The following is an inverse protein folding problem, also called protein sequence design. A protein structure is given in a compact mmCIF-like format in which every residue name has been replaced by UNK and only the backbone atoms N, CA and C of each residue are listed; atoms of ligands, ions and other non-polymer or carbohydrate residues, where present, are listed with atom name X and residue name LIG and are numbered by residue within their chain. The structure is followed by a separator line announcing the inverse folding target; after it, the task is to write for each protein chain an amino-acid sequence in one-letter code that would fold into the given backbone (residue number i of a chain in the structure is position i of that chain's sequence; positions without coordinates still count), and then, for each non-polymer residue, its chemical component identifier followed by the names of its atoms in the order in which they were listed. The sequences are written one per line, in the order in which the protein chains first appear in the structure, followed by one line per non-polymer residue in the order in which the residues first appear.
data_IF_523916790959
#
_entry.id   IF_523916790959
#
_cell.length_a   1.000
_cell.length_b   1.000
_cell.length_c   1.000
_cell.angle_alpha   90.00
_cell.angle_beta   90.00
_cell.angle_gamma   90.00
#
_symmetry.space_group_name_H-M   'P 1'
#
loop_
_entity.id
_entity.type
_entity.pdbx_description
1 polymer ?
#
# COMPACT_ATOMS: atom_id res chain seq x y z
N UNK A 1 -19.27 -26.92 -4.68
CA UNK A 1 -18.15 -26.88 -4.58
C UNK A 1 -17.45 -25.90 -4.56
N UNK A 2 -16.73 -25.68 -3.76
CA UNK A 2 -15.45 -25.03 -2.76
C UNK A 2 -14.91 -24.44 -4.21
N UNK A 3 -14.96 -23.01 -4.53
CA UNK A 3 -13.77 -22.02 -5.34
C UNK A 3 -12.66 -21.83 -4.29
N UNK A 4 -11.58 -22.29 -5.51
CA UNK A 4 -10.18 -22.89 -4.81
C UNK A 4 -9.62 -21.14 -5.17
N UNK A 5 -10.25 -20.42 -5.78
CA UNK A 5 -9.64 -18.87 -5.98
C UNK A 5 -10.31 -18.00 -4.84
N UNK A 6 -11.06 -18.35 -3.88
CA UNK A 6 -11.05 -17.53 -2.55
C UNK A 6 -10.41 -18.07 -1.46
N UNK A 7 -10.12 -16.21 -1.20
CA UNK A 7 -8.96 -16.94 0.35
C UNK A 7 -10.11 -17.31 1.37
N UNK A 8 -9.77 -18.36 2.37
CA UNK A 8 -10.16 -18.26 3.19
C UNK A 8 -9.96 -16.99 4.25
N UNK A 9 -11.17 -16.83 4.96
CA UNK A 9 -11.16 -15.92 6.18
C UNK A 9 -10.71 -16.40 7.39
N UNK A 10 -10.12 -15.64 8.16
CA UNK A 10 -9.51 -16.48 9.57
C UNK A 10 -9.57 -15.11 9.99
N UNK A 11 -10.52 -15.29 11.72
CA UNK A 11 -11.10 -14.39 12.41
C UNK A 11 -9.70 -14.56 13.76
N UNK A 12 -9.35 -13.11 13.95
CA UNK A 12 -8.22 -12.60 14.66
C UNK A 12 -8.61 -11.68 15.83
N UNK A 13 -8.16 -12.31 16.57
CA UNK A 13 -8.19 -11.48 17.82
C UNK A 13 -7.09 -10.65 18.26
N UNK A 14 -6.48 -9.54 17.69
CA UNK A 14 -5.44 -8.46 17.65
C UNK A 14 -5.67 -7.26 18.74
N UNK A 15 -4.60 -7.13 19.16
CA UNK A 15 -4.25 -5.63 20.51
C UNK A 15 -4.05 -4.91 19.54
N UNK A 16 -4.15 -3.91 19.49
CA UNK A 16 -3.73 -2.59 18.98
C UNK A 16 -2.15 -2.68 18.91
N UNK A 17 -1.35 -3.27 19.79
CA UNK A 17 0.10 -3.53 19.77
C UNK A 17 0.33 -4.28 18.56
N UNK A 18 -0.20 -5.11 17.87
CA UNK A 18 0.11 -6.26 17.63
C UNK A 18 -0.46 -5.49 16.05
N UNK A 19 -1.28 -4.72 15.93
CA UNK A 19 -1.95 -4.22 14.59
C UNK A 19 -0.88 -3.32 14.25
N UNK A 20 -0.73 -2.56 15.12
CA UNK A 20 0.71 -1.74 14.33
C UNK A 20 1.80 -2.27 13.92
N UNK A 21 2.65 -3.69 15.29
CA UNK A 21 3.69 -4.30 14.57
C UNK A 21 3.14 -4.73 13.12
N UNK A 22 1.89 -5.51 12.81
CA UNK A 22 1.87 -5.80 11.48
C UNK A 22 1.92 -5.11 10.27
N UNK A 23 1.19 -3.76 10.51
CA UNK A 23 1.23 -2.49 9.54
C UNK A 23 2.52 -2.17 9.61
N UNK A 24 3.55 -1.69 10.18
CA UNK A 24 4.89 -1.34 10.12
C UNK A 24 5.44 -2.33 8.94
N UNK A 25 5.19 -3.79 9.65
CA UNK A 25 6.41 -4.86 8.69
C UNK A 25 5.26 -4.99 7.16
N UNK A 26 4.37 -4.66 6.86
CA UNK A 26 3.48 -4.49 5.51
C UNK A 26 4.11 -3.31 4.88
N UNK A 27 4.04 -2.06 6.01
CA UNK A 27 4.73 -0.79 4.62
C UNK A 27 6.08 -1.12 4.73
N UNK A 28 7.15 -1.86 5.35
CA UNK A 28 7.95 -2.03 5.14
C UNK A 28 8.78 -2.84 3.83
N UNK A 29 7.52 -3.90 3.75
CA UNK A 29 7.23 -4.84 2.58
C UNK A 29 7.12 -4.13 1.37
N UNK A 30 5.96 -3.03 1.79
CA UNK A 30 5.83 -2.46 0.40
C UNK A 30 6.08 -1.85 0.07
N UNK A 31 7.75 -1.07 0.78
CA UNK A 31 8.50 -0.27 -0.11
C UNK A 31 9.64 -1.15 -1.01
N UNK A 32 9.31 -2.33 -0.87
CA UNK A 32 10.18 -3.02 -1.49
C UNK A 32 10.06 -3.40 -2.98
N UNK A 33 8.07 -3.30 -3.09
CA UNK A 33 7.43 -3.33 -4.14
C UNK A 33 7.58 -2.42 -5.31
N UNK A 34 7.97 -0.71 -4.83
CA UNK A 34 7.54 -0.12 -5.77
C UNK A 34 8.68 0.27 -6.40
N UNK A 35 8.20 0.26 -7.90
CA UNK A 35 8.88 0.49 -9.32
C UNK A 35 9.13 1.63 -9.62
N UNK A 36 9.99 2.06 -10.66
CA UNK A 36 9.76 3.30 -11.44
C UNK A 36 9.86 4.47 -10.99
N UNK A 37 11.20 4.82 -10.17
CA UNK A 37 11.52 5.89 -9.26
C UNK A 37 11.68 6.69 -10.31
N UNK A 38 10.88 8.14 -10.58
CA UNK A 38 11.51 9.35 -11.20
C UNK A 38 10.78 10.59 -10.93
N UNK A 39 10.80 11.32 -11.35
CA UNK A 39 9.79 12.59 -11.24
C UNK A 39 8.50 12.63 -11.89
N UNK A 40 8.04 13.28 -10.89
CA UNK A 40 6.42 13.44 -11.61
C UNK A 40 6.28 14.91 -11.13
N UNK A 41 6.02 15.99 -12.74
CA UNK A 41 5.88 16.89 -12.58
C UNK A 41 4.61 17.46 -12.16
N UNK A 42 4.44 18.72 -11.68
CA UNK A 42 3.53 19.54 -11.05
C UNK A 42 3.38 20.69 -11.38
N UNK A 43 2.17 21.12 -11.98
CA UNK A 43 2.34 22.58 -12.57
C UNK A 43 1.63 23.37 -10.98
N UNK A 44 1.94 24.82 -11.38
CA UNK A 44 1.20 25.97 -10.16
C UNK A 44 0.30 25.89 -10.96
N UNK A 45 -0.43 26.77 -10.17
CA UNK A 45 -1.73 26.97 -10.29
C UNK A 45 -1.80 28.12 -12.23
N UNK A 46 -0.73 29.15 -12.03
CA UNK A 46 -0.82 29.68 -13.40
C UNK A 46 -0.51 29.05 -14.61
N UNK A 47 0.43 27.52 -14.16
CA UNK A 47 0.78 26.83 -15.22
C UNK A 47 2.08 26.95 -15.62
N UNK A 48 3.10 28.50 -15.12
CA UNK A 48 4.36 28.54 -14.99
C UNK A 48 5.15 28.13 -14.92
N UNK A 49 5.33 27.12 -13.27
CA UNK A 49 6.36 26.99 -12.64
C UNK A 49 5.87 25.04 -12.41
N UNK A 50 6.79 24.56 -13.35
CA UNK A 50 7.14 22.87 -12.98
C UNK A 50 7.87 22.46 -12.10
N UNK A 51 7.55 21.97 -11.04
CA UNK A 51 7.99 21.24 -10.27
C UNK A 51 7.99 19.55 -10.61
N UNK A 52 9.11 19.22 -10.00
CA UNK A 52 9.82 18.02 -10.05
C UNK A 52 9.85 17.42 -8.25
N UNK A 53 8.94 16.55 -8.27
CA UNK A 53 9.40 16.17 -7.34
C UNK A 53 9.80 14.66 -7.45
N UNK A 54 10.40 13.25 -7.29
CA UNK A 54 10.88 12.52 -7.32
C UNK A 54 10.11 11.29 -6.13
N UNK A 55 8.99 10.78 -7.26
CA UNK A 55 8.25 9.05 -6.66
C UNK A 55 8.37 7.71 -7.32
N UNK A 56 8.09 6.68 -6.81
CA UNK A 56 7.53 5.75 -7.48
C UNK A 56 6.68 6.22 -8.43
N UNK A 57 6.68 5.30 -9.19
CA UNK A 57 5.22 5.51 -10.15
C UNK A 57 4.74 4.17 -10.43
N UNK A 58 5.54 3.47 -10.02
CA UNK A 58 5.01 2.15 -10.33
C UNK A 58 4.75 0.90 -9.02
N UNK A 59 3.94 0.05 -9.39
CA UNK A 59 4.06 -1.02 -8.28
C UNK A 59 3.86 -2.58 -8.80
N UNK A 60 4.54 -3.38 -7.82
CA UNK A 60 4.48 -4.82 -8.08
C UNK A 60 3.11 -5.74 -8.25
N UNK A 61 2.96 -6.43 -8.38
CA UNK A 61 1.50 -7.01 -8.36
C UNK A 61 1.41 -7.38 -6.51
N UNK A 62 2.67 -8.12 -6.55
CA UNK A 62 2.77 -8.34 -4.57
C UNK A 62 2.39 -7.01 -4.30
N UNK A 63 3.04 -5.92 -4.59
CA UNK A 63 2.88 -4.90 -3.73
C UNK A 63 1.43 -3.98 -3.64
N UNK A 64 0.78 -4.60 -5.02
CA UNK A 64 -0.62 -4.35 -4.89
C UNK A 64 -1.88 -4.94 -3.52
N UNK A 65 -1.51 -5.96 -3.94
CA UNK A 65 -2.08 -7.01 -2.82
C UNK A 65 -1.43 -6.68 -1.56
N UNK A 66 -0.30 -6.32 -0.84
CA UNK A 66 0.28 -5.67 0.62
C UNK A 66 -0.37 -3.88 0.35
N UNK A 67 -0.88 -3.68 -0.53
CA UNK A 67 -1.64 -2.07 -0.29
C UNK A 67 -2.91 -2.77 0.25
N UNK A 68 -3.59 -3.56 -0.74
CA UNK A 68 -5.37 -3.97 0.11
C UNK A 68 -5.18 -4.45 1.18
N UNK A 69 -4.28 -5.27 1.65
CA UNK A 69 -4.23 -5.76 2.81
C UNK A 69 -4.01 -5.08 4.03
N UNK A 70 -2.92 -3.65 3.82
CA UNK A 70 -3.23 -2.56 4.60
C UNK A 70 -4.08 -2.20 4.75
N UNK A 71 -5.20 -1.48 3.56
CA UNK A 71 -6.29 -1.22 3.38
C UNK A 71 -7.40 -2.14 4.46
N UNK A 72 -7.29 -3.07 4.35
CA UNK A 72 -8.42 -4.33 4.58
C UNK A 72 -8.06 -4.01 6.36
N UNK A 73 -6.77 -3.93 6.87
CA UNK A 73 -6.76 -3.81 8.22
C UNK A 73 -7.08 -2.79 8.87
N UNK A 74 -7.08 -1.54 7.93
CA UNK A 74 -7.17 -0.36 9.25
C UNK A 74 -8.08 -0.06 8.57
N UNK A 75 -9.36 -0.58 7.62
CA UNK A 75 -10.60 -0.89 8.02
C UNK A 75 -11.26 -1.15 8.98
N UNK A 76 -10.74 -1.92 9.76
CA UNK A 76 -10.96 -3.03 10.77
C UNK A 76 -10.78 -2.53 11.78
N UNK A 77 -9.53 -1.30 12.19
CA UNK A 77 -9.59 -0.87 13.75
C UNK A 77 -9.86 0.54 13.35
N UNK A 78 -11.17 0.80 13.16
CA UNK A 78 -11.72 2.07 13.50
C UNK A 78 -12.10 2.38 14.77
#
# INVERSE_FOLDING_TARGET
MENNNEQKRTSLMLGEFDVKVILECLNKELSKELTDWGPVWEEDQNGYNCRAHYQYRGITKRGKQIQSTIKYIKSQIQ
#
